data_IF_079561282145
#
_entry.id   IF_079561282145
#
_cell.length_a   1.000
_cell.length_b   1.000
_cell.length_c   1.000
_cell.angle_alpha   90.00
_cell.angle_beta   90.00
_cell.angle_gamma   90.00
#
_symmetry.space_group_name_H-M   'P 1'
#
loop_
_entity.id
_entity.type
_entity.pdbx_description
1 polymer ?
#
# COMPACT_ATOMS: atom_id res chain seq x y z
N UNK A 1 11.12 -18.28 -7.70
CA UNK A 1 9.53 -17.70 -7.57
C UNK A 1 10.02 -16.71 -6.81
N UNK A 2 9.58 -15.40 -7.71
CA UNK A 2 9.57 -13.86 -7.10
C UNK A 2 8.39 -13.85 -5.97
N UNK A 3 8.49 -12.44 -5.64
CA UNK A 3 7.37 -11.50 -4.44
C UNK A 3 6.41 -12.30 -4.32
N UNK A 4 5.89 -13.13 -3.30
CA UNK A 4 4.27 -13.04 -2.92
C UNK A 4 3.63 -11.87 -2.26
N UNK A 5 2.92 -11.14 -2.96
CA UNK A 5 2.28 -10.12 -2.26
C UNK A 5 0.77 -10.19 -2.44
N UNK A 6 0.61 -10.28 -1.08
CA UNK A 6 -1.10 -9.71 -0.47
C UNK A 6 -1.69 -8.70 -0.08
N UNK A 7 -2.87 -8.24 -0.19
CA UNK A 7 -3.11 -6.68 0.18
C UNK A 7 -4.39 -6.91 0.87
N UNK A 8 -5.10 -6.58 1.71
CA UNK A 8 -6.23 -6.61 2.38
C UNK A 8 -6.95 -4.81 2.96
N UNK A 9 -7.59 -4.75 3.07
CA UNK A 9 -7.98 -3.30 3.50
C UNK A 9 -9.46 -3.41 4.06
N UNK A 10 -9.45 -2.67 5.43
CA UNK A 10 -10.57 -2.94 6.88
C UNK A 10 -10.86 -1.58 7.11
N UNK A 11 -11.86 -0.87 7.43
CA UNK A 11 -13.37 -1.35 7.08
C UNK A 11 -13.24 -1.42 5.76
N UNK A 12 -14.10 -2.27 4.76
CA UNK A 12 -14.19 -2.14 3.71
C UNK A 12 -15.32 -0.84 2.88
N UNK A 13 -15.93 -0.11 3.86
CA UNK A 13 -16.44 1.02 3.77
C UNK A 13 -15.88 2.30 4.95
N UNK A 14 -15.89 3.06 4.65
CA UNK A 14 -15.62 4.47 5.60
C UNK A 14 -16.86 5.10 5.59
N UNK A 15 -17.52 6.08 6.59
CA UNK A 15 -18.34 7.07 6.65
C UNK A 15 -17.77 8.37 6.09
N UNK A 16 -17.77 9.07 5.37
CA UNK A 16 -17.81 10.75 5.25
C UNK A 16 -17.92 11.17 6.97
N UNK A 17 -19.07 10.99 7.41
CA UNK A 17 -18.71 12.05 8.56
C UNK A 17 -17.99 11.26 9.89
N UNK A 18 -17.34 9.57 9.82
CA UNK A 18 -16.55 9.54 10.71
C UNK A 18 -15.27 9.71 10.18
N UNK A 19 -14.44 10.59 11.13
CA UNK A 19 -12.69 10.79 11.24
C UNK A 19 -12.17 9.43 11.12
N UNK A 20 -13.34 8.14 11.17
CA UNK A 20 -12.16 6.89 11.01
C UNK A 20 -11.27 6.65 9.96
N UNK A 21 -10.53 5.84 10.34
CA UNK A 21 -9.08 5.21 9.27
C UNK A 21 -9.53 4.06 8.21
N UNK A 22 -9.73 3.36 7.52
CA UNK A 22 -9.10 2.89 7.25
C UNK A 22 -7.72 1.67 6.98
N UNK A 23 -7.56 0.54 7.48
CA UNK A 23 -6.08 0.18 8.10
C UNK A 23 -5.91 -0.99 6.45
N UNK A 24 -4.94 -0.69 5.66
CA UNK A 24 -4.47 -1.07 4.33
C UNK A 24 -3.07 -2.22 5.28
N UNK A 25 -3.43 -3.18 4.63
CA UNK A 25 -2.60 -4.38 5.02
C UNK A 25 -2.01 -4.64 4.08
N UNK A 26 -0.67 -4.98 3.62
CA UNK A 26 0.39 -5.26 2.59
C UNK A 26 1.31 -6.57 2.95
N UNK A 27 1.15 -7.76 2.64
CA UNK A 27 2.06 -8.41 3.29
C UNK A 27 2.51 -9.22 2.15
N UNK A 28 3.71 -8.97 2.72
CA UNK A 28 4.67 -9.67 1.14
C UNK A 28 5.89 -10.52 1.74
N UNK A 29 6.06 -11.42 1.09
CA UNK A 29 6.45 -12.79 1.66
C UNK A 29 7.69 -13.01 0.32
N UNK A 30 8.85 -13.12 0.60
CA UNK A 30 10.64 -13.55 -0.49
C UNK A 30 10.56 -14.94 -0.67
N UNK A 31 9.89 -15.66 -1.88
CA UNK A 31 9.87 -16.67 -1.85
C UNK A 31 11.22 -16.83 -3.13
N UNK A 32 11.61 -16.61 -3.12
CA UNK A 32 12.74 -16.65 -3.52
C UNK A 32 14.41 -17.16 -2.83
N UNK A 33 15.15 -17.93 -3.04
CA UNK A 33 16.55 -18.61 -2.82
C UNK A 33 17.52 -17.25 -2.08
N UNK A 34 17.05 -16.22 -2.88
CA UNK A 34 17.88 -14.92 -2.13
C UNK A 34 17.05 -13.90 -1.78
N UNK A 35 18.05 -12.82 -1.07
CA UNK A 35 17.62 -11.73 -0.46
C UNK A 35 17.50 -10.71 -1.21
N UNK A 36 16.47 -10.18 -0.97
CA UNK A 36 15.75 -9.19 -1.85
C UNK A 36 15.48 -7.50 -1.74
N UNK A 37 15.38 -6.86 -2.05
CA UNK A 37 15.16 -5.46 -2.00
C UNK A 37 14.12 -5.27 -2.58
N UNK A 38 12.83 -4.48 -1.65
CA UNK A 38 11.63 -4.26 -2.17
C UNK A 38 11.70 -3.00 -1.62
N UNK A 39 10.85 -2.08 -2.78
CA UNK A 39 10.13 -0.72 -2.54
C UNK A 39 8.39 -0.98 -2.94
N UNK A 40 7.96 -0.29 -2.19
CA UNK A 40 6.46 -0.11 -1.91
C UNK A 40 6.49 1.22 -2.08
N UNK A 41 5.81 1.25 -3.05
CA UNK A 41 4.73 3.24 -3.29
C UNK A 41 3.43 2.61 -3.67
N UNK A 42 2.88 3.49 -2.66
CA UNK A 42 1.42 3.58 -2.97
C UNK A 42 0.60 4.94 -3.26
N UNK A 43 -0.27 5.47 -4.22
CA UNK A 43 -0.58 6.04 -4.87
C UNK A 43 -2.19 5.97 -4.47
N UNK A 44 -2.75 7.56 -3.89
CA UNK A 44 -4.07 7.28 -3.25
C UNK A 44 -4.79 8.25 -4.35
N UNK A 45 -5.92 7.99 -4.56
CA UNK A 45 -6.96 9.17 -4.98
C UNK A 45 -7.39 10.11 -4.45
N UNK A 46 -7.43 11.60 -4.34
CA UNK A 46 -7.30 13.03 -3.43
C UNK A 46 -8.32 12.55 -2.77
N UNK A 47 -9.28 11.72 -2.78
CA UNK A 47 -10.44 11.82 -1.71
C UNK A 47 -9.97 11.40 -0.39
N UNK A 48 -9.08 10.58 -0.49
CA UNK A 48 -8.24 9.98 0.96
C UNK A 48 -7.09 10.12 0.85
N UNK A 49 -5.91 10.39 1.98
CA UNK A 49 -4.83 10.43 2.42
C UNK A 49 -4.51 10.02 3.82
N UNK A 50 -2.67 9.54 3.43
CA UNK A 50 -1.89 8.94 4.36
C UNK A 50 -2.34 9.39 5.94
N UNK A 51 -2.46 10.65 6.16
CA UNK A 51 -2.49 11.18 7.51
C UNK A 51 -3.40 11.99 7.88
N UNK A 52 -3.84 11.79 8.39
CA UNK A 52 -5.40 12.54 9.27
C UNK A 52 -5.42 14.32 9.01
N UNK A 53 -4.46 14.49 9.34
CA UNK A 53 -4.35 15.57 8.84
C UNK A 53 -4.76 16.66 7.05
N UNK A 54 -4.32 15.48 6.19
CA UNK A 54 -4.61 15.60 5.20
C UNK A 54 -3.57 15.82 4.27
N UNK A 55 -2.44 15.61 4.37
CA UNK A 55 -1.35 16.60 3.37
C UNK A 55 -0.68 15.52 2.95
N UNK A 56 -0.62 14.07 2.51
CA UNK A 56 -0.04 12.91 1.45
C UNK A 56 -1.47 11.97 1.07
N UNK A 57 -0.76 11.80 -0.30
CA UNK A 57 -1.65 10.62 -0.47
C UNK A 57 -0.89 9.63 -1.82
N UNK A 58 0.69 9.86 -1.17
CA UNK A 58 1.50 9.41 -1.52
C UNK A 58 2.51 8.27 -0.07
N UNK A 59 2.46 7.35 -0.60
CA UNK A 59 3.20 6.30 0.85
C UNK A 59 4.56 5.91 0.10
N UNK A 60 5.82 5.98 0.43
CA UNK A 60 6.84 4.56 -0.06
C UNK A 60 7.14 4.36 1.12
N UNK A 61 7.91 3.28 0.85
CA UNK A 61 8.48 2.52 1.97
C UNK A 61 9.67 1.35 1.28
N UNK A 62 10.67 1.59 1.56
CA UNK A 62 12.01 0.77 1.53
C UNK A 62 12.62 -0.06 2.05
N UNK A 63 12.69 -1.56 1.80
CA UNK A 63 13.10 -2.63 2.48
C UNK A 63 14.07 -3.08 1.86
N UNK A 64 15.50 -3.17 2.98
CA UNK A 64 16.19 -3.33 2.05
C UNK A 64 17.36 -4.62 1.83
N UNK A 65 16.64 -5.72 2.56
CA UNK A 65 16.50 -6.51 3.01
C UNK A 65 15.93 -7.95 3.19
N UNK A 66 14.80 -8.20 2.50
CA UNK A 66 13.61 -9.37 2.95
C UNK A 66 14.88 -10.89 2.78
N UNK A 67 15.02 -11.35 3.69
CA UNK A 67 15.79 -12.80 3.15
C UNK A 67 14.59 -13.30 2.77
N UNK A 68 15.33 -15.09 2.35
CA UNK A 68 14.36 -15.81 1.51
C UNK A 68 13.33 -16.28 2.67
N UNK A 69 12.41 -16.67 2.45
CA UNK A 69 11.05 -16.96 3.44
C UNK A 69 10.74 -15.90 4.39
N UNK A 70 10.85 -14.97 4.81
CA UNK A 70 10.72 -13.75 5.17
C UNK A 70 9.39 -13.42 4.94
N UNK A 71 8.69 -13.34 5.62
CA UNK A 71 7.62 -12.31 5.72
C UNK A 71 7.60 -11.30 6.50
N UNK A 72 6.64 -9.53 6.14
CA UNK A 72 6.74 -8.61 6.40
C UNK A 72 5.48 -7.94 5.99
N UNK A 73 4.40 -7.25 7.28
CA UNK A 73 3.29 -7.06 7.06
C UNK A 73 3.34 -5.35 7.07
N UNK A 74 3.23 -4.32 6.37
CA UNK A 74 2.96 -3.32 6.19
C UNK A 74 1.34 -2.71 6.97
N UNK A 75 1.05 -2.18 7.89
CA UNK A 75 -0.34 -1.66 7.96
C UNK A 75 -0.10 -0.17 8.26
N UNK A 76 -0.69 0.53 7.24
CA UNK A 76 -1.14 1.57 6.32
C UNK A 76 -2.86 2.06 7.11
N UNK A 77 -2.60 3.39 7.51
CA UNK A 77 -3.65 4.19 7.86
C UNK A 77 -3.90 4.99 6.75
N UNK A 78 -5.47 4.39 6.35
CA UNK A 78 -5.49 5.82 5.15
C UNK A 78 -6.76 6.42 5.90
N UNK A 79 -7.15 7.81 5.14
CA UNK A 79 -8.28 8.82 6.39
C UNK A 79 -8.80 9.62 4.88
N UNK A 80 -10.10 9.61 5.45
CA UNK A 80 -10.89 10.78 4.19
C UNK A 80 -10.05 12.32 4.41
N UNK A 81 -10.31 12.70 2.67
CA UNK A 81 -9.53 13.38 2.95
C UNK A 81 -10.38 15.08 3.33
N UNK A 82 -9.87 16.35 3.72
CA UNK A 82 -10.85 17.47 3.40
C UNK A 82 -11.84 17.57 2.56
N UNK A 83 -11.45 17.27 1.35
CA UNK A 83 -12.48 17.12 -0.17
C UNK A 83 -13.07 15.44 -0.04
N UNK A 84 -12.99 14.58 0.23
CA UNK A 84 -13.84 13.86 0.43
C UNK A 84 -15.08 13.64 0.24
N UNK A 85 -15.35 13.00 -0.73
CA UNK A 85 -16.99 12.92 -1.44
C UNK A 85 -17.32 11.39 -1.17
N UNK A 86 -18.66 11.29 -1.45
CA UNK A 86 -18.91 9.67 -1.06
C UNK A 86 -18.94 8.97 -2.85
N UNK A 87 -18.03 8.35 -2.70
CA UNK A 87 -18.43 7.19 -3.71
C UNK A 87 -17.13 6.15 -3.50
N UNK A 88 -16.71 5.77 -4.75
CA UNK A 88 -15.64 4.33 -5.12
C UNK A 88 -14.52 4.92 -5.84
N UNK A 89 -13.09 4.68 -5.11
CA UNK A 89 -12.13 5.04 -5.06
C UNK A 89 -11.23 3.82 -5.61
N UNK A 90 -10.11 4.15 -6.52
CA UNK A 90 -9.31 3.34 -6.75
C UNK A 90 -7.96 3.84 -6.48
N UNK A 91 -6.93 3.16 -5.80
CA UNK A 91 -5.75 3.50 -5.62
C UNK A 91 -4.84 2.47 -6.25
N UNK A 92 -3.86 2.79 -6.22
CA UNK A 92 -2.38 2.02 -6.89
C UNK A 92 -1.80 2.07 -5.90
N UNK A 93 -1.41 0.37 -5.54
CA UNK A 93 0.10 0.07 -4.42
C UNK A 93 0.75 -0.58 -5.89
N UNK A 94 2.33 -0.27 -6.08
CA UNK A 94 3.31 -0.36 -6.98
C UNK A 94 4.23 -1.38 -5.94
N UNK A 95 4.70 -2.40 -5.91
CA UNK A 95 5.42 -2.88 -5.02
C UNK A 95 6.77 -3.68 -6.41
N UNK A 96 8.08 -2.92 -6.24
CA UNK A 96 9.41 -2.89 -7.32
C UNK A 96 9.97 -3.83 -6.23
N UNK A 97 10.41 -5.25 -7.09
CA UNK A 97 11.47 -5.75 -6.34
C UNK A 97 13.01 -5.57 -7.12
N UNK A 98 13.85 -5.64 -6.24
CA UNK A 98 15.34 -4.63 -6.74
C UNK A 98 16.65 -5.88 -6.55
N UNK A 99 16.94 -6.01 -7.56
CA UNK A 99 18.29 -6.78 -7.30
C UNK A 99 20.00 -6.21 -6.98
N UNK A 100 20.33 -6.74 -5.82
CA UNK A 100 21.39 -6.12 -5.32
C UNK A 100 20.87 -4.25 -4.59
N UNK A 101 20.86 -3.66 -5.43
CA UNK A 101 20.53 -1.90 -5.24
C UNK A 101 19.47 -1.82 -5.98
N UNK A 102 18.69 -0.47 -5.51
CA UNK A 102 17.33 0.52 -5.74
C UNK A 102 17.49 0.83 -7.37
N UNK A 103 18.51 0.68 -8.18
CA UNK A 103 18.95 0.96 -9.48
C UNK A 103 18.68 -0.18 -10.65
N UNK A 104 18.33 -1.30 -9.94
CA UNK A 104 17.92 -2.47 -10.86
C UNK A 104 16.72 -3.15 -10.69
N UNK A 105 15.86 -2.57 -11.12
CA UNK A 105 14.53 -3.46 -11.21
C UNK A 105 14.52 -4.82 -11.51
N UNK A 106 13.86 -6.04 -11.03
CA UNK A 106 13.70 -6.69 -11.46
C UNK A 106 12.50 -7.21 -11.77
N UNK A 107 11.17 -6.88 -10.90
CA UNK A 107 9.80 -7.20 -11.22
C UNK A 107 9.16 -5.90 -10.81
N UNK A 108 7.98 -6.01 -11.33
CA UNK A 108 6.96 -5.11 -11.13
C UNK A 108 5.65 -5.32 -10.80
N UNK A 109 5.04 -4.90 -9.62
CA UNK A 109 3.76 -5.67 -9.16
C UNK A 109 2.65 -4.50 -8.54
N UNK A 110 1.69 -4.60 -9.71
CA UNK A 110 0.62 -3.30 -9.59
C UNK A 110 -0.78 -3.96 -9.36
N UNK A 111 -1.34 -3.46 -8.01
CA UNK A 111 -1.87 -4.37 -7.38
C UNK A 111 -3.37 -2.38 -7.51
N UNK A 112 -4.58 -2.93 -7.90
CA UNK A 112 -5.57 -1.84 -7.22
C UNK A 112 -6.18 -2.01 -5.48
N UNK A 113 -6.50 -0.84 -4.87
CA UNK A 113 -6.93 -0.93 -4.01
C UNK A 113 -8.37 0.08 -3.97
N UNK A 114 -9.74 -0.70 -3.63
CA UNK A 114 -10.62 0.22 -3.67
C UNK A 114 -11.25 0.05 -2.27
N UNK A 115 -11.29 1.84 -2.33
CA UNK A 115 -12.15 2.90 -1.31
C UNK A 115 -13.28 3.43 -1.73
N UNK A 116 -14.16 2.73 -0.43
CA UNK A 116 -15.48 3.01 -0.23
C UNK A 116 -15.60 4.82 0.79
N UNK A 117 -16.32 5.50 0.07
CA UNK A 117 -16.66 6.62 1.15
C UNK A 117 -18.37 6.47 0.82
N UNK A 118 -18.38 6.44 2.34
CA UNK A 118 -20.34 6.10 2.42
C UNK A 118 -20.76 7.50 3.15
N UNK A 119 -22.20 7.90 2.97
CA UNK A 119 -22.66 9.04 3.60
C UNK A 119 -22.79 9.34 5.15
#
# INVERSE_FOLDING_TARGET
>A
MGLIVESTIFPLRVSLRDKDSWELVIDITNAEEKATRVQVEIDLPKQVTFTRAGYSTRYENKLDNLKPGDSISLKIPIFVSRHGVVGDYGGIIKITEHYSEYGYVTNTYNKEVLLRIVP
#
